data_IF_831238743193
#
_entry.id   IF_831238743193
#
_cell.length_a   1.000
_cell.length_b   1.000
_cell.length_c   1.000
_cell.angle_alpha   90.00
_cell.angle_beta   90.00
_cell.angle_gamma   90.00
#
_symmetry.space_group_name_H-M   'P 1'
#
loop_
_entity.id
_entity.type
_entity.pdbx_description
1 polymer ?
#
# COMPACT_ATOMS: atom_id res chain seq x y z
N UNK A 1 15.16 -5.38 9.81
CA UNK A 1 14.63 -4.40 9.52
C UNK A 1 13.17 -4.40 10.42
N UNK A 2 13.12 -3.30 11.19
CA UNK A 2 11.85 -3.14 11.49
C UNK A 2 10.60 -2.91 10.62
N UNK A 3 9.54 -3.59 11.18
CA UNK A 3 9.00 -3.15 9.83
C UNK A 3 8.27 -1.81 9.52
N UNK A 4 8.38 -0.87 10.80
CA UNK A 4 8.42 0.52 10.82
C UNK A 4 10.00 1.55 9.61
N UNK A 5 10.95 0.29 9.87
CA UNK A 5 11.89 1.17 8.44
C UNK A 5 11.84 0.67 7.40
N UNK A 6 11.17 -0.81 7.43
CA UNK A 6 10.97 -1.37 6.24
C UNK A 6 9.86 0.03 5.08
N UNK A 7 9.01 -0.15 6.04
CA UNK A 7 8.00 0.70 5.35
C UNK A 7 8.34 2.02 4.96
N UNK A 8 9.19 3.03 6.14
CA UNK A 8 9.85 3.80 5.59
C UNK A 8 10.94 3.69 4.71
N UNK A 9 11.60 2.72 3.65
CA UNK A 9 12.62 2.38 2.84
C UNK A 9 11.53 2.38 1.21
N UNK A 10 10.19 1.95 1.59
CA UNK A 10 9.26 2.05 0.53
C UNK A 10 8.74 3.35 0.56
N UNK A 11 8.46 4.37 1.55
CA UNK A 11 8.26 5.68 0.97
C UNK A 11 9.21 5.89 0.22
N UNK A 12 10.74 6.16 0.69
CA UNK A 12 11.81 6.51 -0.02
C UNK A 12 11.66 6.32 -1.41
N UNK A 13 11.56 4.98 -2.05
CA UNK A 13 11.56 3.93 -2.82
C UNK A 13 10.46 4.73 -4.01
N UNK A 14 8.98 4.92 -3.27
CA UNK A 14 8.03 5.11 -4.36
C UNK A 14 8.79 6.58 -4.66
N UNK A 15 9.13 7.70 -3.65
CA UNK A 15 9.24 8.95 -3.79
C UNK A 15 10.29 8.48 -5.13
N UNK A 16 11.12 8.11 -5.10
CA UNK A 16 12.73 7.80 -6.20
C UNK A 16 12.64 7.84 -7.26
N UNK A 17 11.27 6.89 -7.25
CA UNK A 17 9.98 6.56 -8.67
C UNK A 17 9.43 7.43 -9.21
N UNK A 18 8.85 8.24 -8.21
CA UNK A 18 8.00 9.29 -8.71
C UNK A 18 8.92 10.61 -9.62
N UNK A 19 10.26 10.95 -8.89
CA UNK A 19 11.06 11.46 -9.48
C UNK A 19 11.40 11.43 -11.18
N UNK A 20 11.27 10.70 -11.72
CA UNK A 20 11.73 9.64 -12.87
C UNK A 20 10.84 10.87 -13.39
N UNK A 21 9.71 11.34 -13.22
CA UNK A 21 8.68 11.77 -14.09
C UNK A 21 9.37 12.78 -15.08
N UNK A 22 8.58 12.87 -16.51
CA UNK A 22 9.22 13.32 -17.37
C UNK A 22 8.22 14.09 -18.46
N UNK A 23 7.52 15.26 -18.71
CA UNK A 23 6.55 15.52 -18.88
C UNK A 23 6.36 15.26 -20.80
N UNK A 24 5.24 14.65 -21.29
CA UNK A 24 5.07 14.20 -22.65
C UNK A 24 4.20 14.76 -23.12
N UNK A 25 4.07 15.19 -24.25
CA UNK A 25 3.21 16.00 -24.70
C UNK A 25 1.90 14.90 -25.57
N UNK A 26 0.71 15.00 -25.04
CA UNK A 26 -0.41 14.08 -25.46
C UNK A 26 -0.90 14.71 -26.50
N UNK A 27 -1.39 14.33 -27.90
CA UNK A 27 -1.84 14.99 -28.96
C UNK A 27 -2.96 14.58 -28.90
N UNK A 28 -4.08 13.87 -28.11
CA UNK A 28 -5.18 13.63 -28.33
C UNK A 28 -5.67 14.43 -27.07
N UNK A 29 -5.11 15.06 -25.78
CA UNK A 29 -5.24 15.51 -25.09
C UNK A 29 -5.28 17.19 -25.44
N UNK A 30 -4.00 17.36 -26.04
CA UNK A 30 -3.61 18.71 -26.24
C UNK A 30 -2.86 19.60 -25.36
N UNK A 31 -2.46 18.16 -24.64
CA UNK A 31 -1.69 18.99 -23.53
C UNK A 31 -0.64 18.14 -22.64
N UNK A 32 0.48 18.31 -21.64
CA UNK A 32 1.56 17.37 -21.32
C UNK A 32 1.00 16.69 -20.56
N UNK A 33 1.30 15.44 -20.50
CA UNK A 33 0.93 14.47 -19.32
C UNK A 33 2.48 14.21 -18.47
N UNK A 34 2.35 13.12 -17.90
CA UNK A 34 3.67 12.63 -17.14
C UNK A 34 3.85 11.07 -17.80
N UNK A 35 5.36 10.71 -17.52
CA UNK A 35 5.45 9.65 -17.70
C UNK A 35 6.73 9.38 -16.89
N UNK A 36 6.50 8.11 -16.17
CA UNK A 36 7.30 7.33 -15.55
C UNK A 36 8.55 6.69 -15.88
N UNK A 37 9.79 6.35 -15.10
CA UNK A 37 10.39 5.46 -15.47
C UNK A 37 10.55 4.45 -14.21
N UNK A 38 9.82 4.00 -13.46
CA UNK A 38 10.07 3.43 -12.40
C UNK A 38 10.38 1.78 -11.88
N UNK A 39 11.31 1.56 -11.22
CA UNK A 39 11.89 0.09 -10.72
C UNK A 39 11.28 -0.26 -9.65
N UNK A 40 10.23 0.36 -8.66
CA UNK A 40 10.16 -0.36 -7.55
C UNK A 40 8.74 -0.38 -7.30
N UNK A 41 7.74 0.55 -8.32
CA UNK A 41 6.26 0.49 -7.93
C UNK A 41 5.87 1.41 -9.44
N UNK A 42 4.45 0.62 -9.37
CA UNK A 42 3.62 1.35 -10.67
C UNK A 42 3.55 2.53 -10.46
N UNK A 43 4.04 3.62 -10.64
CA UNK A 43 3.84 4.60 -10.30
C UNK A 43 2.34 5.27 -11.24
N UNK A 44 1.86 5.23 -12.48
CA UNK A 44 1.15 5.77 -12.91
C UNK A 44 -0.04 4.96 -12.28
N UNK A 45 -0.14 3.40 -11.89
CA UNK A 45 -1.60 3.19 -10.94
C UNK A 45 -1.58 3.99 -9.66
N UNK A 46 -0.60 4.13 -9.33
CA UNK A 46 -0.40 4.59 -7.63
C UNK A 46 -1.03 6.39 -7.68
N UNK A 47 -0.79 6.65 -9.07
CA UNK A 47 -1.14 8.46 -9.16
C UNK A 47 -2.44 8.23 -9.53
N UNK A 48 -3.20 7.45 -10.24
CA UNK A 48 -4.85 7.83 -10.30
C UNK A 48 -5.45 6.56 -8.93
N UNK A 49 -5.22 6.00 -8.41
CA UNK A 49 -5.58 5.18 -7.07
C UNK A 49 -5.53 5.91 -6.16
N UNK A 50 -4.74 6.88 -5.63
CA UNK A 50 -4.69 8.03 -4.85
C UNK A 50 -5.12 9.43 -4.80
N UNK A 51 -5.59 9.53 -6.25
CA UNK A 51 -5.80 11.06 -6.66
C UNK A 51 -4.49 11.76 -6.13
N UNK A 52 -3.24 11.73 -6.81
CA UNK A 52 -2.15 12.27 -6.34
C UNK A 52 -1.70 13.94 -7.56
N UNK A 53 -1.55 14.93 -6.36
CA UNK A 53 -1.19 16.12 -7.27
C UNK A 53 0.33 15.80 -8.16
N UNK A 54 0.67 15.50 -9.04
CA UNK A 54 1.74 14.92 -9.40
C UNK A 54 2.73 16.27 -9.23
N UNK A 55 2.11 17.62 -9.52
CA UNK A 55 3.50 18.44 -9.40
C UNK A 55 3.53 19.28 -7.80
N UNK A 56 2.83 18.95 -7.03
CA UNK A 56 3.19 18.94 -5.52
C UNK A 56 3.69 18.03 -4.73
N UNK A 57 4.63 16.93 -5.00
CA UNK A 57 4.53 15.56 -4.75
C UNK A 57 5.73 15.53 -3.99
N UNK A 58 5.79 15.28 -2.65
CA UNK A 58 6.98 15.15 -1.75
C UNK A 58 6.98 13.94 -1.18
N UNK A 59 7.96 13.92 -0.58
CA UNK A 59 8.35 12.54 0.19
C UNK A 59 7.81 12.09 1.39
N UNK A 60 7.19 13.44 2.31
CA UNK A 60 6.18 13.14 2.95
C UNK A 60 4.72 12.13 2.50
N UNK A 61 4.55 12.66 1.19
CA UNK A 61 3.48 12.79 0.28
C UNK A 61 3.64 11.14 0.40
N UNK A 62 4.44 10.45 -0.25
CA UNK A 62 4.97 9.13 -0.31
C UNK A 62 4.56 8.40 1.05
N UNK A 63 4.96 8.70 2.20
CA UNK A 63 4.58 8.77 3.30
C UNK A 63 3.35 8.25 4.03
N UNK A 64 2.31 9.29 3.13
CA UNK A 64 1.41 9.45 3.71
C UNK A 64 0.45 7.87 2.79
N UNK A 65 1.17 7.96 1.26
CA UNK A 65 0.70 6.70 0.42
C UNK A 65 0.66 5.79 1.17
N UNK A 66 1.86 5.23 1.59
CA UNK A 66 2.27 3.96 1.84
C UNK A 66 1.35 3.48 3.33
N UNK A 67 1.37 4.88 4.17
CA UNK A 67 0.21 4.51 5.17
C UNK A 67 -1.20 4.24 4.81
N UNK A 68 -2.04 4.62 4.00
CA UNK A 68 -2.97 4.28 3.50
C UNK A 68 -2.98 2.79 2.55
N UNK A 69 -1.84 2.47 1.96
CA UNK A 69 -1.73 1.50 1.11
C UNK A 69 -1.85 0.01 2.80
N UNK A 70 -1.46 0.37 3.92
CA UNK A 70 -1.69 -0.22 4.87
C UNK A 70 -2.79 0.11 5.78
N UNK A 71 -3.41 0.67 5.66
CA UNK A 71 -5.08 0.54 6.11
C UNK A 71 -4.64 1.88 6.68
N UNK A 72 -3.92 2.95 7.35
CA UNK A 72 -3.70 4.14 8.19
C UNK A 72 -3.88 5.18 7.48
N UNK A 73 -4.81 6.29 8.02
CA UNK A 73 -5.22 7.69 7.60
C UNK A 73 -3.91 8.69 7.25
N UNK A 74 -2.99 8.57 7.84
CA UNK A 74 -1.75 9.11 7.65
C UNK A 74 -0.33 8.19 8.45
N UNK A 75 1.17 8.66 7.79
CA UNK A 75 1.79 8.29 8.33
C UNK A 75 2.26 8.83 10.18
N UNK A 76 1.63 9.90 10.34
CA UNK A 76 2.00 10.38 12.08
C UNK A 76 1.07 8.85 12.59
N UNK A 77 0.53 8.35 12.42
CA UNK A 77 -0.36 7.50 12.81
C UNK A 77 0.10 5.70 12.68
N UNK A 78 0.87 5.85 11.66
CA UNK A 78 1.61 4.30 11.55
C UNK A 78 3.09 4.64 12.22
N UNK A 79 3.78 5.63 12.57
CA UNK A 79 4.89 5.23 13.16
C UNK A 79 4.68 5.59 14.64
N UNK A 80 3.43 5.67 15.09
CA UNK A 80 3.29 5.43 16.71
C UNK A 80 2.06 4.50 16.91
N UNK A 81 2.31 3.25 16.29
CA UNK A 81 1.33 2.22 16.13
C UNK A 81 1.91 1.12 17.13
N UNK A 82 1.17 0.49 17.76
CA UNK A 82 1.77 -1.03 18.32
C UNK A 82 2.49 -1.96 17.35
N UNK A 83 3.54 -2.61 18.36
CA UNK A 83 4.30 -3.73 17.31
C UNK A 83 2.81 -4.34 16.68
N UNK A 84 2.24 -4.89 16.92
CA UNK A 84 1.32 -5.72 16.32
C UNK A 84 1.08 -5.47 14.93
N UNK A 85 0.67 -3.51 15.35
CA UNK A 85 -0.27 -2.90 14.40
C UNK A 85 0.77 -3.23 13.15
N UNK A 86 1.99 -2.88 13.44
CA UNK A 86 3.38 -2.46 12.50
C UNK A 86 3.41 -4.09 11.80
N UNK A 87 3.33 -4.95 12.19
CA UNK A 87 3.71 -6.11 11.65
C UNK A 87 2.37 -6.14 10.97
N UNK A 88 1.35 -6.19 10.91
CA UNK A 88 0.36 -6.10 10.64
C UNK A 88 0.50 -5.41 8.98
N UNK A 89 0.95 -3.92 9.41
CA UNK A 89 1.10 -3.22 8.53
C UNK A 89 1.95 -3.61 7.59
N UNK A 90 3.04 -4.22 7.54
CA UNK A 90 4.02 -5.10 6.78
C UNK A 90 3.27 -5.80 5.94
N UNK A 91 2.53 -6.59 6.99
CA UNK A 91 2.13 -7.88 5.83
C UNK A 91 1.26 -7.62 5.08
N UNK A 92 0.35 -6.43 5.09
CA UNK A 92 -0.49 -6.20 3.87
C UNK A 92 0.16 -5.47 3.27
N UNK A 93 1.32 -5.17 3.16
CA UNK A 93 1.89 -4.32 2.19
C UNK A 93 2.58 -5.29 1.03
N UNK A 94 3.77 -6.63 2.05
CA UNK A 94 3.82 -7.95 1.32
C UNK A 94 3.13 -8.43 0.04
N UNK A 95 1.49 -8.66 0.83
CA UNK A 95 0.62 -9.29 0.24
C UNK A 95 -0.72 -8.87 -0.18
N UNK A 96 -0.26 -7.60 -1.16
CA UNK A 96 -1.29 -6.96 -1.58
C UNK A 96 -1.85 -7.71 -2.32
N UNK A 97 -0.67 -8.59 -3.72
CA UNK A 97 -1.02 -9.47 -4.12
C UNK A 97 -2.12 -10.40 -4.14
N UNK A 98 -2.86 -10.54 -3.10
CA UNK A 98 -3.72 -12.00 -2.19
C UNK A 98 -4.84 -10.95 -1.82
N UNK A 99 -4.63 -9.58 -1.37
CA UNK A 99 -5.95 -8.74 -0.85
C UNK A 99 -5.54 -7.51 -1.04
N UNK A 100 -6.37 -6.72 -1.37
CA UNK A 100 -6.62 -5.23 -1.30
C UNK A 100 -7.01 -4.66 0.21
N UNK A 101 -6.15 -3.51 0.42
CA UNK A 101 -6.48 -2.96 1.59
C UNK A 101 -7.98 -2.43 2.19
N UNK A 102 -9.08 -2.48 1.21
CA UNK A 102 -10.50 -1.99 1.60
C UNK A 102 -11.22 -3.17 1.60
N UNK A 103 -10.42 -4.19 0.84
CA UNK A 103 -11.29 -5.82 0.87
C UNK A 103 -10.64 -6.01 2.41
N UNK A 104 -9.35 -6.43 2.83
CA UNK A 104 -9.22 -6.49 4.45
C UNK A 104 -10.63 -5.80 5.23
N UNK A 105 -10.29 -4.27 4.97
CA UNK A 105 -10.79 -3.80 6.20
C UNK A 105 -12.70 -4.23 6.37
N UNK A 106 -13.06 -4.64 4.87
CA UNK A 106 -14.27 -5.42 4.84
C UNK A 106 -14.29 -6.26 5.04
N UNK A 107 -13.67 -7.50 5.54
CA UNK A 107 -13.58 -8.82 5.80
C UNK A 107 -13.36 -8.62 7.05
N UNK A 108 -12.51 -7.65 7.90
CA UNK A 108 -12.46 -7.58 9.25
C UNK A 108 -13.85 -6.78 10.12
N UNK A 109 -14.16 -5.96 9.46
CA UNK A 109 -15.27 -5.34 10.24
C UNK A 109 -16.66 -6.40 9.79
N UNK A 110 -17.07 -6.86 8.72
CA UNK A 110 -17.94 -8.15 8.62
C UNK A 110 -17.96 -9.21 9.87
N UNK A 111 -16.37 -9.92 9.48
CA UNK A 111 -16.20 -10.77 10.84
C UNK A 111 -16.18 -10.13 12.39
N UNK A 112 -16.28 -9.31 12.65
CA UNK A 112 -16.45 -8.33 13.57
C UNK A 112 -17.88 -8.57 14.14
N UNK A 113 -18.81 -7.67 13.21
CA UNK A 113 -20.49 -7.82 12.90
C UNK A 113 -21.14 -9.27 13.54
N UNK A 114 -20.99 -9.88 12.38
CA UNK A 114 -21.32 -11.50 12.38
C UNK A 114 -20.75 -11.83 14.00
N UNK A 115 -19.59 -11.30 14.33
CA UNK A 115 -19.28 -12.32 16.07
C UNK A 115 -19.88 -11.18 17.16
N UNK A 116 -20.25 -9.84 16.77
CA UNK A 116 -20.60 -8.90 17.86
C UNK A 116 -19.19 -8.79 18.80
N UNK A 117 -18.01 -8.95 17.90
CA UNK A 117 -16.75 -8.31 18.59
C UNK A 117 -15.95 -7.41 18.26
N UNK A 118 -14.97 -6.61 19.05
CA UNK A 118 -13.84 -6.12 18.49
C UNK A 118 -12.77 -6.55 18.50
N UNK A 119 -11.79 -7.23 17.51
CA UNK A 119 -10.71 -7.68 17.18
C UNK A 119 -9.39 -6.89 17.60
N UNK A 120 -8.60 -6.79 18.67
CA UNK A 120 -7.45 -6.37 19.00
C UNK A 120 -6.43 -6.46 18.23
N UNK A 121 -5.25 -5.77 17.70
CA UNK A 121 -4.27 -5.31 17.39
C UNK A 121 -3.85 -7.17 16.81
N UNK A 122 -3.43 -7.67 17.98
CA UNK A 122 -3.20 -9.50 18.10
C UNK A 122 -3.99 -9.77 17.37
N UNK A 123 -5.51 -9.79 17.73
CA UNK A 123 -6.27 -11.02 17.09
C UNK A 123 -6.44 -10.66 15.21
N UNK A 124 -6.63 -9.67 15.42
CA UNK A 124 -6.59 -9.28 13.83
C UNK A 124 -4.83 -9.57 12.91
N UNK A 125 -3.99 -9.28 13.64
CA UNK A 125 -2.66 -10.00 12.97
C UNK A 125 -2.69 -11.63 13.15
N UNK A 126 -2.80 -11.81 14.02
CA UNK A 126 -3.27 -13.22 13.81
C UNK A 126 -3.98 -14.18 12.53
N UNK A 127 -5.24 -13.57 12.68
CA UNK A 127 -6.22 -13.62 11.60
C UNK A 127 -5.77 -13.39 10.01
N UNK A 128 -5.18 -12.56 10.17
CA UNK A 128 -4.61 -12.09 8.33
C UNK A 128 -3.26 -13.11 8.28
N UNK A 129 -2.15 -13.60 9.17
CA UNK A 129 -1.25 -14.53 9.07
C UNK A 129 -1.99 -16.06 8.97
N UNK A 130 -2.88 -16.65 9.51
CA UNK A 130 -3.91 -17.58 9.16
C UNK A 130 -4.32 -18.04 7.83
N UNK A 131 -5.23 -16.39 7.55
CA UNK A 131 -5.87 -16.80 6.29
C UNK A 131 -4.98 -16.00 5.03
N UNK A 132 -4.19 -15.42 5.18
CA UNK A 132 -3.61 -14.44 3.94
C UNK A 132 -2.43 -14.96 3.48
N UNK A 133 -1.48 -15.27 4.80
CA UNK A 133 -0.03 -15.57 4.79
C UNK A 133 0.26 -17.21 4.53
N UNK A 134 -0.73 -17.94 5.37
CA UNK A 134 -0.09 -19.34 5.35
C UNK A 134 -1.36 -19.75 4.72
N UNK A 135 -1.93 -19.33 3.85
CA UNK A 135 -2.70 -20.03 2.76
C UNK A 135 -2.46 -18.96 1.43
N UNK A 136 -2.45 -20.57 0.82
CA UNK A 136 -2.42 -20.04 -1.03
C UNK A 136 -3.64 -19.49 -1.63
N UNK A 137 -3.33 -19.47 -3.14
CA UNK A 137 -4.77 -19.52 -3.56
C UNK A 137 -5.54 -18.05 -3.65
N UNK A 138 -5.32 -17.07 -2.74
CA UNK A 138 -5.93 -15.44 -2.82
C UNK A 138 -4.61 -15.18 -3.81
N UNK A 139 -6.29 -14.15 -4.74
CA UNK A 139 -5.17 -13.31 -5.63
C UNK A 139 -6.53 -11.98 -5.95
N UNK A 140 -5.83 -11.24 -5.17
CA UNK A 140 -6.81 -9.73 -5.49
C UNK A 140 -6.49 -9.40 -6.97
N UNK A 141 -7.61 -8.94 -7.49
CA UNK A 141 -8.28 -8.49 -8.96
C UNK A 141 -7.67 -7.43 -9.26
N UNK A 142 -7.65 -6.64 -8.21
CA UNK A 142 -6.19 -5.08 -8.07
C UNK A 142 -4.65 -5.71 -8.18
N UNK A 143 -4.11 -6.68 -7.20
CA UNK A 143 -2.70 -6.85 -7.55
C UNK A 143 -1.74 -6.26 -7.31
N UNK A 144 -0.65 -6.40 -6.97
CA UNK A 144 0.48 -5.60 -6.55
C UNK A 144 0.64 -3.94 -7.33
N UNK A 145 1.05 -2.97 -6.22
CA UNK A 145 1.49 -1.99 -6.78
C UNK A 145 2.87 -2.10 -7.18
N UNK A 146 3.80 -3.42 -6.54
CA UNK A 146 5.26 -3.18 -6.81
C UNK A 146 5.46 -3.82 -8.51
N UNK A 147 6.85 -3.91 -8.78
CA UNK A 147 6.89 -3.84 -10.24
C UNK A 147 7.49 -5.16 -10.43
N UNK A 148 8.44 -5.96 -9.24
CA UNK A 148 9.26 -6.96 -9.14
C UNK A 148 9.04 -7.95 -7.89
N UNK A 149 7.57 -8.30 -7.78
CA UNK A 149 7.48 -9.05 -6.70
C UNK A 149 7.80 -10.47 -7.36
N UNK A 150 8.81 -11.50 -7.10
CA UNK A 150 9.08 -12.13 -7.92
C UNK A 150 7.94 -13.27 -7.12
N UNK A 151 6.80 -13.70 -7.94
CA UNK A 151 6.18 -14.74 -7.11
C UNK A 151 6.94 -15.42 -6.89
N UNK A 152 6.93 -15.91 -5.65
CA UNK A 152 8.10 -17.05 -4.46
C UNK A 152 7.08 -18.71 -5.46
#
# INVERSE_FOLDING_TARGET
MTPIEYLKLQAKNLFRDFKTKTPVFDKILGDYLYEYNPKFFDIDRIVVDYDLDEDDFSLMNAQHVIAHMVGFRKWTDLVKASEAELELAKLLFDNQHKIYIDDWQSYIAEAEDMNGISFDPEARLAIFKEVFVDVDGHDSPFGDFRLNTKTG
#
